data_IF_988310969843
#
_entry.id   IF_988310969843
#
_cell.length_a   1.000
_cell.length_b   1.000
_cell.length_c   1.000
_cell.angle_alpha   90.00
_cell.angle_beta   90.00
_cell.angle_gamma   90.00
#
_symmetry.space_group_name_H-M   'P 1'
#
loop_
_entity.id
_entity.type
_entity.pdbx_description
1 polymer ?
#
# COMPACT_ATOMS: atom_id res chain seq x y z
N UNK A 1 2.26 23.43 -24.48
CA UNK A 1 1.74 22.82 -23.47
C UNK A 1 0.37 23.81 -22.99
N UNK A 2 -0.61 22.54 -23.40
CA UNK A 2 -1.89 23.57 -23.15
C UNK A 2 -2.32 23.19 -21.76
N UNK A 3 -2.62 25.19 -21.31
CA UNK A 3 -2.62 25.32 -20.05
C UNK A 3 -4.39 24.65 -19.38
N UNK A 4 -5.28 24.30 -20.03
CA UNK A 4 -6.56 23.44 -20.53
C UNK A 4 -6.17 22.11 -19.53
N UNK A 5 -5.17 21.54 -20.19
CA UNK A 5 -5.24 20.19 -20.03
C UNK A 5 -4.48 19.91 -18.39
N UNK A 6 -4.16 21.01 -17.87
CA UNK A 6 -3.16 21.31 -16.54
C UNK A 6 -4.50 21.41 -15.24
N UNK A 7 -5.52 21.78 -15.82
CA UNK A 7 -7.28 22.06 -14.94
C UNK A 7 -7.71 21.11 -14.76
N UNK A 8 -8.11 20.23 -15.56
CA UNK A 8 -9.05 19.13 -15.70
C UNK A 8 -8.17 17.72 -14.72
N UNK A 9 -7.10 17.36 -14.48
CA UNK A 9 -6.20 16.67 -13.97
C UNK A 9 -6.94 16.47 -12.51
N UNK A 10 -6.93 18.10 -11.70
CA UNK A 10 -7.46 18.31 -10.29
C UNK A 10 -8.58 17.86 -10.04
N UNK A 11 -9.96 17.60 -11.40
CA UNK A 11 -10.73 17.35 -10.68
C UNK A 11 -11.58 16.04 -10.84
N UNK A 12 -10.60 15.34 -11.75
CA UNK A 12 -10.90 13.21 -11.49
C UNK A 12 -10.51 13.04 -9.57
N UNK A 13 -11.28 12.41 -9.30
CA UNK A 13 -11.06 11.73 -8.15
C UNK A 13 -10.02 10.80 -7.87
N UNK A 14 -9.26 11.00 -6.84
CA UNK A 14 -8.08 10.08 -6.75
C UNK A 14 -8.30 8.46 -6.69
N UNK A 15 -7.37 7.67 -7.17
CA UNK A 15 -7.10 6.54 -6.65
C UNK A 15 -5.70 6.38 -6.13
N UNK A 16 -6.07 5.96 -4.91
CA UNK A 16 -4.49 5.49 -4.11
C UNK A 16 -4.10 3.76 -4.33
N UNK A 17 -3.26 3.57 -4.72
CA UNK A 17 -3.25 2.02 -4.97
C UNK A 17 -1.80 1.97 -3.37
N UNK A 18 -2.77 1.38 -2.62
CA UNK A 18 -0.93 0.95 -1.63
C UNK A 18 -0.85 -0.66 -1.71
N UNK A 19 0.72 -0.57 -2.18
CA UNK A 19 1.04 -2.08 -2.78
C UNK A 19 2.43 -2.46 -1.77
N UNK A 20 2.77 -3.52 -1.87
CA UNK A 20 4.02 -3.84 -1.26
C UNK A 20 3.79 -5.82 -0.58
N UNK A 21 5.33 -6.56 -0.82
CA UNK A 21 4.90 -7.78 -0.35
C UNK A 21 3.86 -7.77 0.78
N UNK A 22 3.76 -9.52 1.11
CA UNK A 22 3.15 -9.47 2.61
C UNK A 22 3.89 -9.31 4.29
N UNK A 23 3.13 -8.87 4.58
CA UNK A 23 3.87 -8.51 5.69
C UNK A 23 4.66 -6.69 5.83
N UNK A 24 4.63 -5.94 4.76
CA UNK A 24 5.52 -4.89 4.52
C UNK A 24 4.19 -3.50 5.29
N UNK A 25 3.67 -3.87 5.82
CA UNK A 25 2.29 -2.69 6.25
C UNK A 25 1.48 -2.34 5.78
N UNK A 26 1.24 -3.03 3.96
CA UNK A 26 0.02 -2.24 3.65
C UNK A 26 -0.97 -1.86 4.41
N UNK A 27 -1.99 -2.88 5.27
CA UNK A 27 -3.26 -2.64 6.25
C UNK A 27 -2.79 -1.43 6.62
N UNK A 28 -1.68 -1.12 7.64
CA UNK A 28 -1.52 0.22 8.22
C UNK A 28 -1.56 1.41 7.23
N UNK A 29 -1.04 1.26 6.06
CA UNK A 29 -1.08 2.87 4.93
C UNK A 29 -2.21 2.70 4.49
N UNK A 30 -3.01 1.86 4.78
CA UNK A 30 -4.13 2.06 3.93
C UNK A 30 -5.82 2.45 4.99
N UNK A 31 -5.35 2.32 6.49
CA UNK A 31 -5.61 3.26 7.65
C UNK A 31 -5.95 4.23 7.45
N UNK A 32 -4.38 4.34 7.65
CA UNK A 32 -4.45 6.19 7.29
C UNK A 32 -4.93 7.00 6.65
N UNK A 33 -4.82 6.23 5.52
CA UNK A 33 -5.60 7.02 4.20
C UNK A 33 -7.27 6.56 4.24
N UNK A 34 -7.93 5.88 4.93
CA UNK A 34 -9.47 6.16 5.36
C UNK A 34 -9.72 6.85 6.46
N UNK A 35 -8.51 6.75 7.52
CA UNK A 35 -8.87 7.90 8.51
C UNK A 35 -9.18 9.34 8.23
N UNK A 36 -7.54 9.61 6.68
CA UNK A 36 -7.75 10.53 5.91
C UNK A 36 -8.99 11.33 5.47
N UNK A 37 -9.56 10.06 5.03
CA UNK A 37 -11.00 10.73 4.40
C UNK A 37 -11.29 10.08 2.76
N UNK A 38 -10.39 8.82 2.87
CA UNK A 38 -10.74 8.10 1.42
C UNK A 38 -11.53 6.88 1.88
N UNK A 39 -11.78 6.51 1.06
CA UNK A 39 -12.85 5.49 0.98
C UNK A 39 -12.04 4.42 0.58
N UNK A 40 -12.16 2.99 0.91
CA UNK A 40 -11.67 1.78 1.12
C UNK A 40 -11.82 0.85 2.27
N UNK A 41 -11.25 -0.23 1.71
CA UNK A 41 -11.54 -1.43 2.79
C UNK A 41 -9.74 -2.00 3.98
N UNK A 42 -10.01 -1.00 4.93
CA UNK A 42 -9.15 -1.23 5.55
C UNK A 42 -8.71 -2.83 6.48
N UNK A 43 -9.38 -3.64 6.21
CA UNK A 43 -9.38 -5.05 6.24
C UNK A 43 -9.17 -6.57 5.42
N UNK A 44 -10.24 -7.31 5.18
CA UNK A 44 -10.33 -8.35 4.59
C UNK A 44 -11.57 -8.51 3.43
N UNK A 45 -12.10 -7.53 2.99
CA UNK A 45 -13.40 -7.15 3.09
C UNK A 45 -13.31 -7.01 1.59
N UNK A 46 -12.04 -6.77 0.90
CA UNK A 46 -11.98 -6.79 -0.04
C UNK A 46 -13.33 -5.70 -1.35
N UNK A 47 -13.93 -5.13 -1.18
CA UNK A 47 -14.97 -4.36 -1.20
C UNK A 47 -14.70 -3.80 -2.89
N UNK A 48 -13.27 -2.96 -2.65
CA UNK A 48 -13.17 -2.59 -3.96
C UNK A 48 -13.21 -3.91 -5.33
N UNK A 49 -13.06 -4.99 -5.12
CA UNK A 49 -12.80 -5.91 -5.87
C UNK A 49 -14.31 -6.22 -6.30
N UNK A 50 -15.33 -6.39 -5.55
CA UNK A 50 -16.83 -6.97 -5.99
C UNK A 50 -17.38 -5.53 -6.43
N UNK A 51 -17.08 -4.59 -6.10
CA UNK A 51 -18.33 -3.27 -6.58
C UNK A 51 -17.46 -1.96 -6.85
N UNK A 52 -16.67 -2.04 -7.82
CA UNK A 52 -15.75 -1.08 -7.88
C UNK A 52 -16.94 0.55 -8.59
N UNK A 53 -17.87 0.19 -9.15
CA UNK A 53 -19.08 1.09 -9.76
C UNK A 53 -19.70 2.20 -8.40
N UNK A 54 -19.51 1.70 -7.12
CA UNK A 54 -20.51 2.09 -5.99
C UNK A 54 -19.53 3.68 -5.86
N UNK A 55 -18.48 3.95 -6.54
CA UNK A 55 -17.69 5.49 -5.57
C UNK A 55 -17.23 6.11 -6.58
N UNK A 56 -17.90 6.77 -7.51
CA UNK A 56 -17.87 7.87 -8.27
C UNK A 56 -17.78 9.10 -8.22
N UNK A 57 -16.88 9.70 -7.88
CA UNK A 57 -16.45 11.14 -7.96
C UNK A 57 -15.74 11.05 -6.29
N UNK A 58 -15.65 9.71 -5.69
CA UNK A 58 -15.06 10.01 -4.03
C UNK A 58 -13.25 9.40 -4.45
N UNK A 59 -12.17 9.96 -3.71
CA UNK A 59 -11.24 9.70 -3.11
C UNK A 59 -11.15 8.36 -2.65
N UNK A 60 -10.18 7.27 -3.30
CA UNK A 60 -10.57 5.78 -2.67
C UNK A 60 -9.03 5.45 -2.57
N UNK A 61 -8.67 4.31 -1.71
CA UNK A 61 -7.25 3.40 -1.33
C UNK A 61 -7.89 2.52 -1.81
N UNK A 62 -6.86 2.01 -2.28
CA UNK A 62 -7.09 0.15 -2.77
C UNK A 62 -5.59 -0.28 -2.96
N UNK A 63 -6.35 -1.34 -1.67
CA UNK A 63 -5.14 -1.83 -1.10
C UNK A 63 -4.71 -3.41 -1.62
N UNK A 64 -3.62 -4.09 -2.14
CA UNK A 64 -3.22 -5.39 -2.53
C UNK A 64 -1.66 -5.78 -2.52
N UNK A 65 -1.83 -7.28 -2.10
CA UNK A 65 -0.36 -7.47 -1.48
C UNK A 65 0.14 -8.31 -2.64
N UNK A 66 1.16 -8.17 -3.26
CA UNK A 66 2.07 -8.87 -3.87
C UNK A 66 2.94 -9.84 -3.48
N UNK A 67 2.42 -11.48 -3.69
CA UNK A 67 1.50 -11.60 -4.58
C UNK A 67 -0.12 -11.60 -3.51
N UNK A 68 -0.83 -11.76 -3.69
CA UNK A 68 -2.10 -11.83 -2.99
C UNK A 68 -1.80 -13.36 -2.47
N UNK A 69 -2.26 -13.02 -0.66
CA UNK A 69 -2.58 -14.24 0.07
C UNK A 69 -2.92 -15.74 -0.15
N UNK A 70 -3.73 -15.60 -0.90
CA UNK A 70 -5.16 -16.45 -1.03
C UNK A 70 -4.68 -17.60 -2.43
N UNK A 71 -4.27 -16.69 -3.39
CA UNK A 71 -4.22 -17.84 -4.32
C UNK A 71 -2.64 -17.40 -5.30
N UNK A 72 -1.83 -16.90 -4.25
CA UNK A 72 -0.57 -16.00 -4.56
C UNK A 72 -0.15 -15.69 -6.26
N UNK A 73 -1.46 -15.14 -6.42
CA UNK A 73 -1.17 -14.85 -7.93
C UNK A 73 -0.92 -13.40 -7.45
N UNK A 74 0.08 -12.86 -8.73
CA UNK A 74 0.16 -10.97 -8.71
C UNK A 74 -0.54 -10.32 -9.56
N UNK A 75 -1.59 -9.21 -8.44
CA UNK A 75 -2.30 -8.42 -9.29
C UNK A 75 -1.97 -7.53 -10.59
N UNK A 76 -2.74 -7.68 -11.63
CA UNK A 76 -2.80 -6.94 -12.53
C UNK A 76 -2.95 -5.34 -12.16
N UNK A 77 -2.16 -4.32 -12.59
CA UNK A 77 -2.00 -3.41 -11.92
C UNK A 77 -2.70 -2.33 -13.22
N UNK A 78 -2.61 -2.86 -14.40
CA UNK A 78 -3.58 -2.52 -15.74
C UNK A 78 -4.82 -3.08 -15.60
N UNK A 79 -5.35 -3.89 -15.43
CA UNK A 79 -6.83 -4.69 -15.00
C UNK A 79 -7.53 -3.77 -14.01
N UNK A 80 -6.47 -3.15 -12.77
CA UNK A 80 -7.00 -2.56 -11.67
C UNK A 80 -7.35 -0.98 -12.32
N UNK A 81 -6.58 -0.38 -13.06
CA UNK A 81 -6.84 0.55 -13.97
C UNK A 81 -7.78 0.80 -14.63
N UNK A 82 -8.18 0.08 -15.45
CA UNK A 82 -9.60 -0.38 -16.77
C UNK A 82 -10.92 -0.74 -15.78
N UNK A 83 -10.49 -0.98 -14.30
CA UNK A 83 -12.04 -1.22 -13.42
C UNK A 83 -12.47 0.69 -13.28
N UNK A 84 -11.44 1.02 -13.14
CA UNK A 84 -11.93 2.82 -12.72
C UNK A 84 -11.82 3.92 -13.37
N UNK A 85 -12.18 3.91 -14.78
CA UNK A 85 -12.25 4.87 -15.91
C UNK A 85 -12.49 6.20 -15.20
N UNK A 86 -11.65 7.27 -15.46
CA UNK A 86 -11.66 8.20 -15.09
C UNK A 86 -11.41 8.65 -13.91
N UNK A 87 -10.37 8.13 -13.22
CA UNK A 87 -10.08 8.15 -12.30
C UNK A 87 -8.49 8.78 -12.55
N UNK A 88 -7.57 9.67 -11.42
CA UNK A 88 -6.39 9.68 -11.48
C UNK A 88 -5.44 8.98 -10.26
N UNK A 89 -4.57 7.97 -11.19
CA UNK A 89 -4.10 7.08 -9.88
C UNK A 89 -2.61 7.76 -9.19
N UNK A 90 -2.27 6.85 -8.21
CA UNK A 90 -0.97 7.15 -7.41
C UNK A 90 -1.03 6.09 -6.73
N UNK A 91 0.66 6.07 -6.30
CA UNK A 91 0.92 4.08 -6.12
C UNK A 91 1.69 3.96 -4.44
N UNK A 92 1.23 3.97 -3.00
CA UNK A 92 1.84 4.14 -2.19
C UNK A 92 2.62 2.27 -2.20
N UNK A 93 4.04 2.21 -2.35
CA UNK A 93 4.66 0.79 -2.09
C UNK A 93 5.27 0.84 -0.89
N UNK A 94 4.53 -0.10 -0.28
CA UNK A 94 5.36 -0.15 1.41
C UNK A 94 6.09 -1.12 1.47
N UNK A 95 7.58 -0.44 2.27
CA UNK A 95 8.60 -1.16 2.74
C UNK A 95 8.51 -1.67 4.41
N UNK A 96 9.28 -2.14 4.17
CA UNK A 96 9.69 -2.93 5.60
C UNK A 96 11.13 -4.00 6.20
N UNK A 97 11.54 -3.38 7.42
CA UNK A 97 12.80 -4.38 7.68
C UNK A 97 12.50 -5.79 7.14
N UNK A 98 13.46 -6.17 6.31
CA UNK A 98 13.56 -7.30 5.42
C UNK A 98 13.33 -8.55 6.39
N UNK A 99 14.19 -8.61 7.44
CA UNK A 99 14.15 -9.58 8.31
C UNK A 99 13.03 -9.75 8.62
N UNK A 100 12.38 -9.08 8.68
CA UNK A 100 10.93 -8.81 10.17
C UNK A 100 10.14 -9.35 8.82
N UNK A 101 10.12 -8.97 7.21
CA UNK A 101 9.00 -9.45 6.41
C UNK A 101 9.46 -11.08 6.66
N UNK A 102 11.12 -11.40 6.10
CA UNK A 102 10.83 -12.63 6.01
C UNK A 102 10.54 -13.99 7.21
N UNK A 103 10.71 -13.14 7.96
CA UNK A 103 10.46 -14.21 9.66
C UNK A 103 8.95 -14.07 9.90
N UNK A 104 8.21 -13.32 9.49
CA UNK A 104 6.76 -12.75 9.37
C UNK A 104 5.89 -13.71 8.36
N UNK A 105 6.44 -14.23 7.31
CA UNK A 105 6.26 -14.79 6.00
C UNK A 105 6.20 -16.38 6.32
N UNK A 106 7.74 -16.56 6.81
CA UNK A 106 7.88 -17.67 7.35
C UNK A 106 6.71 -18.42 8.81
N UNK A 107 6.84 -17.49 9.64
CA UNK A 107 6.15 -17.56 10.48
C UNK A 107 4.28 -18.32 10.47
N UNK A 108 4.11 -17.52 9.27
CA UNK A 108 2.23 -17.35 8.93
C UNK A 108 2.11 -19.18 7.78
N UNK A 109 3.32 -19.20 7.67
CA UNK A 109 3.59 -20.55 6.40
C UNK A 109 4.40 -21.47 6.95
N UNK A 110 4.17 -21.58 8.48
CA UNK A 110 5.05 -22.64 9.20
C UNK A 110 5.24 -24.25 8.66
N UNK A 111 5.89 -25.08 8.34
CA UNK A 111 5.99 -26.19 7.39
C UNK A 111 6.12 -25.98 5.96
N UNK A 112 5.87 -25.18 5.49
CA UNK A 112 5.90 -25.10 3.94
C UNK A 112 6.67 -23.96 3.25
N UNK A 113 7.35 -22.56 4.26
CA UNK A 113 7.50 -21.48 3.49
C UNK A 113 9.23 -21.52 4.16
N UNK A 114 10.45 -21.44 3.31
CA UNK A 114 11.63 -21.10 3.58
C UNK A 114 11.75 -19.73 3.75
N UNK A 115 13.29 -19.37 4.82
CA UNK A 115 13.43 -18.24 4.54
C UNK A 115 14.54 -17.72 3.17
N UNK A 116 14.58 -18.62 2.44
CA UNK A 116 14.92 -18.58 0.63
C UNK A 116 13.98 -18.09 0.03
N UNK A 117 12.57 -19.11 -0.26
CA UNK A 117 11.51 -18.82 -0.76
C UNK A 117 10.85 -17.40 -0.29
N UNK A 118 10.89 -17.32 1.08
CA UNK A 118 10.34 -15.51 1.57
C UNK A 118 10.97 -14.47 0.43
N UNK A 119 12.40 -14.54 0.75
CA UNK A 119 13.29 -14.14 0.21
C UNK A 119 12.73 -13.38 -1.24
N UNK A 120 13.09 -14.60 -2.11
CA UNK A 120 12.46 -14.38 -3.33
C UNK A 120 11.43 -14.29 -3.68
N UNK A 121 10.22 -13.92 -3.03
CA UNK A 121 9.11 -13.47 -3.27
C UNK A 121 9.04 -12.19 -2.71
N UNK A 122 9.49 -12.07 -1.79
CA UNK A 122 9.75 -10.51 -1.45
C UNK A 122 10.47 -9.82 -2.87
N UNK A 123 11.65 -10.12 -3.24
CA UNK A 123 12.15 -9.18 -4.50
C UNK A 123 11.31 -9.37 -5.50
N UNK A 124 10.53 -10.20 -6.41
CA UNK A 124 9.81 -10.72 -6.83
C UNK A 124 8.57 -9.72 -7.26
N UNK A 125 7.77 -9.40 -5.90
CA UNK A 125 6.94 -8.84 -5.43
C UNK A 125 7.28 -7.03 -5.78
N UNK A 126 8.46 -6.29 -5.46
CA UNK A 126 8.88 -5.23 -5.24
C UNK A 126 9.28 -5.21 -7.12
N UNK A 127 9.76 -6.16 -7.40
CA UNK A 127 10.36 -6.05 -9.28
C UNK A 127 8.78 -5.93 -9.74
N UNK A 128 8.16 -6.92 -9.88
CA UNK A 128 6.85 -6.65 -10.33
C UNK A 128 5.77 -5.41 -10.24
N UNK A 129 5.70 -4.85 -9.11
CA UNK A 129 4.98 -3.76 -8.60
C UNK A 129 5.48 -2.44 -9.11
N UNK A 130 7.13 -2.13 -8.87
CA UNK A 130 7.54 -1.22 -9.97
C UNK A 130 7.48 -1.31 -11.82
N UNK A 131 8.09 -2.48 -12.39
CA UNK A 131 7.89 -2.81 -13.05
C UNK A 131 6.44 -2.54 -13.90
N UNK A 132 5.48 -2.36 -12.91
CA UNK A 132 4.07 -2.41 -14.25
C UNK A 132 3.66 -0.90 -13.73
N UNK A 133 3.90 0.00 -12.72
CA UNK A 133 3.70 1.13 -12.28
C UNK A 133 4.33 1.79 -13.19
N UNK A 134 5.71 1.88 -13.51
CA UNK A 134 6.31 2.42 -14.85
C UNK A 134 5.68 2.41 -15.76
N UNK A 135 5.50 1.10 -16.57
CA UNK A 135 4.90 0.63 -17.92
C UNK A 135 3.46 1.59 -18.23
N UNK A 136 2.53 1.36 -16.98
CA UNK A 136 1.49 2.43 -17.06
C UNK A 136 1.39 4.33 -16.70
N UNK A 137 2.94 4.59 -16.47
CA UNK A 137 3.13 5.47 -16.00
C UNK A 137 2.64 6.64 -14.50
N UNK A 138 1.91 5.68 -13.49
CA UNK A 138 1.89 5.72 -12.72
C UNK A 138 2.71 6.51 -11.05
N UNK A 139 2.54 7.68 -11.20
CA UNK A 139 3.44 8.30 -10.11
C UNK A 139 3.01 7.16 -8.54
N UNK A 140 4.55 6.68 -8.19
CA UNK A 140 4.81 5.81 -7.01
C UNK A 140 5.70 6.22 -5.66
N UNK A 141 5.77 6.32 -5.07
CA UNK A 141 6.52 6.53 -3.74
C UNK A 141 6.54 5.43 -2.56
N UNK A 142 7.92 5.07 -2.02
CA UNK A 142 7.79 3.86 -1.24
C UNK A 142 8.28 4.70 0.26
N UNK A 143 6.91 4.17 0.89
CA UNK A 143 6.75 4.16 2.36
C UNK A 143 7.25 3.07 3.29
N UNK A 144 8.65 3.88 4.09
CA UNK A 144 9.08 2.53 5.22
C UNK A 144 8.00 2.34 6.17
N UNK A 145 8.09 1.39 6.93
CA UNK A 145 7.36 1.05 7.82
C UNK A 145 7.92 2.10 9.47
N UNK A 146 9.58 1.38 9.38
CA UNK A 146 10.33 1.73 10.65
C UNK A 146 10.08 3.27 10.72
N UNK A 147 10.09 4.24 9.71
CA UNK A 147 9.48 6.03 8.97
C UNK A 147 8.50 5.82 9.92
N UNK A 148 7.54 5.46 9.18
CA UNK A 148 5.90 5.32 9.94
C UNK A 148 5.89 5.73 11.73
N UNK A 149 6.65 4.51 11.93
CA UNK A 149 6.90 4.54 13.58
C UNK A 149 7.74 5.45 14.41
N UNK A 150 9.09 5.73 13.96
CA UNK A 150 9.61 6.73 14.54
C UNK A 150 9.19 7.79 14.33
N UNK A 151 9.25 8.36 12.90
CA UNK A 151 9.08 9.95 12.60
C UNK A 151 7.33 9.58 11.81
N UNK A 152 6.32 9.56 12.55
CA UNK A 152 5.03 9.38 12.34
C UNK A 152 4.16 10.03 11.63
N UNK A 153 4.58 11.52 12.70
CA UNK A 153 3.94 13.22 12.13
C UNK A 153 4.66 13.32 11.46
N UNK A 154 5.94 13.73 10.78
CA UNK A 154 6.24 14.18 9.66
C UNK A 154 6.16 13.26 8.18
N UNK A 155 6.24 11.79 8.39
CA UNK A 155 6.28 10.82 7.52
C UNK A 155 4.76 10.98 6.54
N UNK A 156 3.58 11.19 8.02
CA UNK A 156 2.39 11.28 7.19
C UNK A 156 1.90 12.51 6.42
N UNK A 157 2.68 13.57 6.55
CA UNK A 157 2.31 15.18 6.08
C UNK A 157 2.73 15.25 4.96
N UNK A 158 4.15 14.66 4.89
CA UNK A 158 4.68 14.38 3.59
C UNK A 158 4.09 13.79 2.48
N UNK A 159 3.53 12.30 3.21
CA UNK A 159 2.68 11.56 2.49
C UNK A 159 1.38 12.47 1.80
N UNK A 160 0.71 12.88 3.22
CA UNK A 160 -0.57 13.81 2.50
C UNK A 160 0.04 14.66 1.44
N UNK A 161 0.74 15.70 1.54
CA UNK A 161 1.26 16.46 0.85
C UNK A 161 1.71 16.32 -0.67
N UNK A 162 2.18 14.88 -0.88
CA UNK A 162 2.77 14.55 -1.88
C UNK A 162 1.33 13.50 -2.63
N UNK A 163 0.30 13.02 -1.80
CA UNK A 163 -1.09 12.90 -2.70
C UNK A 163 -1.64 14.15 -2.80
N UNK A 164 -1.46 14.97 -2.47
CA UNK A 164 -2.57 15.74 -2.23
C UNK A 164 -4.28 16.12 -1.54
N UNK A 165 -3.57 15.68 -0.44
CA UNK A 165 -4.69 15.27 0.38
C UNK A 165 -4.93 16.47 1.43
N UNK A 166 -5.85 16.46 1.57
CA UNK A 166 -6.30 17.91 2.41
C UNK A 166 -6.83 17.17 3.72
N UNK A 167 -5.71 16.85 4.40
CA UNK A 167 -5.77 15.99 5.86
C UNK A 167 -4.39 16.49 6.73
N UNK A 168 -4.55 16.24 7.70
CA UNK A 168 -3.20 16.53 8.74
C UNK A 168 -3.42 15.10 9.87
N UNK A 169 -1.66 14.65 10.39
CA UNK A 169 -1.24 13.70 11.27
C UNK A 169 -2.75 14.01 12.76
N UNK A 170 -2.70 15.44 12.91
CA UNK A 170 -3.58 15.61 14.02
C UNK A 170 -4.96 15.06 14.04
N UNK A 171 -5.41 15.55 12.84
CA UNK A 171 -7.27 15.02 12.33
C UNK A 171 -7.03 13.46 12.49
N UNK A 172 -6.03 12.66 12.42
CA UNK A 172 -5.99 10.96 11.60
C UNK A 172 -5.63 10.48 12.80
N UNK A 173 -4.30 10.96 14.07
CA UNK A 173 -3.65 10.24 15.24
C UNK A 173 -5.24 9.90 16.14
N UNK A 174 -5.88 10.61 16.47
CA UNK A 174 -7.09 9.88 17.05
C UNK A 174 -7.31 8.70 16.64
N UNK A 175 -7.98 8.97 15.51
CA UNK A 175 -8.11 7.32 14.90
C UNK A 175 -7.45 5.80 14.48
N UNK A 176 -5.97 6.15 14.40
CA UNK A 176 -5.37 4.94 14.29
C UNK A 176 -4.21 5.01 15.76
N UNK A 177 -3.77 4.04 15.77
CA UNK A 177 -3.18 3.73 16.88
C UNK A 177 -1.56 3.30 16.20
N UNK A 178 -0.25 3.80 15.66
CA UNK A 178 0.90 3.25 15.24
C UNK A 178 2.05 2.52 16.37
N UNK A 179 2.32 1.41 16.26
CA UNK A 179 3.40 1.04 17.21
C UNK A 179 4.08 -0.23 16.73
N UNK A 180 5.20 -0.29 17.19
CA UNK A 180 6.40 -1.20 16.69
C UNK A 180 6.00 -3.06 16.68
N UNK A 181 5.88 -3.11 15.82
CA UNK A 181 5.39 -4.80 14.73
C UNK A 181 6.55 -5.29 15.09
N UNK A 182 7.72 -4.64 14.90
CA UNK A 182 9.04 -5.25 14.36
C UNK A 182 9.05 -6.13 15.93
N UNK A 183 9.26 -5.45 17.12
CA UNK A 183 9.73 -5.64 18.40
C UNK A 183 9.38 -7.58 18.53
N UNK A 184 8.31 -7.95 17.83
CA UNK A 184 8.29 -9.85 17.82
C UNK A 184 8.62 -10.49 17.50
N UNK A 185 9.84 -10.00 16.03
CA UNK A 185 10.63 -10.60 15.20
C UNK A 185 11.79 -10.19 15.66
N UNK A 186 12.76 -9.51 16.54
CA UNK A 186 13.53 -9.41 16.65
C UNK A 186 14.81 -10.03 17.22
N UNK A 187 14.01 -11.46 18.15
CA UNK A 187 14.77 -12.15 18.95
C UNK A 187 14.40 -13.63 17.94
N UNK A 188 14.01 -13.67 17.16
CA UNK A 188 13.85 -14.84 16.33
C UNK A 188 14.48 -15.22 14.95
N UNK A 189 15.56 -16.33 15.33
CA UNK A 189 16.14 -16.95 14.48
C UNK A 189 15.73 -17.89 13.85
N UNK A 190 15.78 -17.77 12.76
CA UNK A 190 15.18 -18.47 11.77
C UNK A 190 15.98 -19.33 11.19
N UNK A 191 16.86 -19.93 11.47
CA UNK A 191 18.67 -20.84 11.08
C UNK A 191 18.44 -22.17 12.08
N UNK A 192 17.12 -22.37 13.07
CA UNK A 192 17.36 -23.23 14.50
C UNK A 192 16.58 -24.25 13.51
#
# INVERSE_FOLDING_TARGET
>A
MDISEINDSHLRPLCVFVFGPQSSATRLVTKILIAAGLYGDGGHDQRLDRTPLLFKGQDIVWRRSFPHFIDQVYPDISEMTERLPGYRFRAVITTRDWSSMVKSQVAKRAGVETPGCANGRIRRAYTKIITQLDALGIKWIMLSYEALVFSTETVIEHLFDWLSIDSTWVAVRKKIKISDGNRKWRNVNLYQ
#
